data_IF_435584316320
#
_entry.id   IF_435584316320
#
_cell.length_a   1.000
_cell.length_b   1.000
_cell.length_c   1.000
_cell.angle_alpha   90.00
_cell.angle_beta   90.00
_cell.angle_gamma   90.00
#
_symmetry.space_group_name_H-M   'P 1'
#
loop_
_entity.id
_entity.type
_entity.pdbx_description
1 polymer ?
#
# COMPACT_ATOMS: atom_id res chain seq x y z
N UNK A 1 -19.89 -9.56 -6.21
CA UNK A 1 -19.95 -9.89 -5.05
C UNK A 1 -18.92 -9.00 -4.31
N UNK A 2 -19.08 -9.01 -3.01
CA UNK A 2 -18.34 -8.49 -2.07
C UNK A 2 -16.75 -8.08 -1.78
N UNK A 3 -16.28 -6.81 -2.34
CA UNK A 3 -14.84 -6.64 -1.48
C UNK A 3 -14.58 -6.75 -0.60
N UNK A 4 -12.94 -7.45 0.24
CA UNK A 4 -12.92 -6.99 1.27
C UNK A 4 -11.70 -6.58 1.33
N UNK A 5 -10.56 -7.03 2.18
CA UNK A 5 -9.39 -7.09 2.56
C UNK A 5 -8.25 -8.13 2.02
N UNK A 6 -7.61 -7.90 1.17
CA UNK A 6 -6.52 -9.06 0.60
C UNK A 6 -4.85 -8.85 0.80
N UNK A 7 -4.05 -9.21 1.25
CA UNK A 7 -2.72 -9.28 1.62
C UNK A 7 -1.45 -10.11 1.04
N UNK A 8 -0.59 -9.91 0.87
CA UNK A 8 0.55 -10.32 0.70
C UNK A 8 1.68 -10.77 2.00
N UNK A 9 1.76 -11.74 2.25
CA UNK A 9 2.22 -12.22 3.24
C UNK A 9 3.93 -13.05 2.86
N UNK A 10 4.99 -12.34 3.21
CA UNK A 10 6.28 -12.97 3.87
C UNK A 10 6.34 -13.98 4.57
N UNK A 11 6.65 -15.44 4.35
CA UNK A 11 6.90 -16.63 5.43
C UNK A 11 8.20 -16.97 5.16
N UNK A 12 8.78 -17.39 6.45
CA UNK A 12 9.93 -17.85 6.39
C UNK A 12 10.02 -18.82 8.10
N UNK A 13 10.13 -19.92 7.87
CA UNK A 13 10.07 -21.25 8.93
C UNK A 13 8.82 -20.80 9.44
N UNK A 14 7.87 -20.95 8.62
CA UNK A 14 6.37 -21.42 9.40
C UNK A 14 6.30 -20.04 10.19
N UNK A 15 6.67 -18.81 9.88
CA UNK A 15 6.21 -17.62 10.66
C UNK A 15 6.22 -16.78 9.68
N UNK A 16 5.42 -15.77 9.67
CA UNK A 16 4.60 -14.17 8.96
C UNK A 16 6.19 -13.43 9.37
N UNK A 17 6.70 -13.01 8.62
CA UNK A 17 7.49 -11.96 8.39
C UNK A 17 7.33 -10.44 8.17
N UNK A 18 6.62 -10.48 7.34
CA UNK A 18 6.22 -9.35 6.36
C UNK A 18 4.67 -9.68 6.11
N UNK A 19 4.00 -8.30 5.74
CA UNK A 19 2.43 -8.15 5.90
C UNK A 19 2.44 -6.70 5.04
N UNK A 20 1.70 -6.99 3.83
CA UNK A 20 1.09 -5.50 3.28
C UNK A 20 -0.07 -6.19 2.98
N UNK A 21 -0.79 -5.35 3.00
CA UNK A 21 -2.71 -5.28 2.89
C UNK A 21 -3.00 -4.49 1.86
N UNK A 22 -3.95 -4.95 1.37
CA UNK A 22 -4.81 -3.64 0.08
C UNK A 22 -6.50 -4.17 0.58
N UNK A 23 -6.91 -3.21 0.20
CA UNK A 23 -9.00 -3.02 0.42
C UNK A 23 -9.20 -1.85 -0.28
N UNK A 24 -10.61 -1.96 -0.62
CA UNK A 24 -11.02 -0.86 -0.45
C UNK A 24 -10.97 0.76 -0.02
N UNK A 25 -10.53 1.83 -0.26
CA UNK A 25 -10.57 2.66 0.08
C UNK A 25 -11.85 3.23 1.12
N UNK A 26 -13.13 2.61 1.05
CA UNK A 26 -14.12 3.59 2.20
C UNK A 26 -14.26 2.63 3.04
N UNK A 27 -13.15 1.40 3.06
CA UNK A 27 -13.02 0.53 3.99
C UNK A 27 -12.16 1.33 4.96
N UNK A 28 -10.93 1.77 4.84
CA UNK A 28 -10.01 3.04 5.14
C UNK A 28 -10.79 3.84 6.34
N UNK A 29 -11.39 4.46 5.30
CA UNK A 29 -12.35 5.70 5.77
C UNK A 29 -13.05 5.27 7.00
N UNK A 30 -13.86 4.70 6.86
CA UNK A 30 -14.74 4.17 7.89
C UNK A 30 -14.29 3.94 9.17
N UNK A 31 -12.82 3.54 9.16
CA UNK A 31 -12.09 3.59 10.33
C UNK A 31 -11.26 4.92 10.62
N UNK A 32 -11.63 5.67 10.11
CA UNK A 32 -10.94 6.97 10.42
C UNK A 32 -9.14 6.93 9.82
N UNK A 33 -8.83 6.21 8.97
CA UNK A 33 -7.45 6.25 8.59
C UNK A 33 -7.31 7.14 7.70
N UNK A 34 -6.09 7.94 7.08
CA UNK A 34 -6.13 8.73 6.28
C UNK A 34 -5.61 7.68 4.77
N UNK A 35 -6.36 9.17 3.86
CA UNK A 35 -6.17 8.17 2.96
C UNK A 35 -5.90 9.00 1.55
N UNK A 36 -6.10 9.13 0.44
CA UNK A 36 -6.11 10.35 -0.21
C UNK A 36 -7.67 10.17 -1.09
N UNK A 37 -7.64 11.44 -1.41
CA UNK A 37 -8.71 12.25 -1.36
C UNK A 37 -9.50 12.10 -3.01
N UNK A 38 -8.12 12.22 -3.87
CA UNK A 38 -8.41 12.09 -5.92
C UNK A 38 -8.77 10.85 -6.45
N UNK A 39 -9.64 10.74 -7.41
CA UNK A 39 -10.52 9.95 -7.69
C UNK A 39 -11.54 9.73 -7.02
N UNK A 40 -12.62 8.41 -7.57
CA UNK A 40 -13.78 7.94 -7.10
C UNK A 40 -13.47 6.90 -6.31
N UNK A 41 -13.79 7.21 -5.10
CA UNK A 41 -13.38 6.03 -3.84
C UNK A 41 -13.71 4.87 -4.21
N UNK A 42 -15.09 4.66 -4.93
CA UNK A 42 -15.48 3.12 -5.24
C UNK A 42 -14.65 2.76 -6.51
N UNK A 43 -13.86 3.17 -7.40
CA UNK A 43 -12.98 2.73 -8.03
C UNK A 43 -11.47 2.73 -7.73
N UNK A 44 -11.54 2.76 -6.41
CA UNK A 44 -10.11 3.14 -5.27
C UNK A 44 -9.37 2.32 -4.66
N UNK A 45 -8.77 1.14 -5.15
CA UNK A 45 -7.75 0.60 -4.04
C UNK A 45 -6.90 1.32 -3.24
N UNK A 46 -6.63 0.87 -1.39
CA UNK A 46 -5.48 1.23 -0.52
C UNK A 46 -4.36 0.32 -0.67
N UNK A 47 -3.72 0.54 -0.01
CA UNK A 47 -2.28 -0.01 0.57
C UNK A 47 -2.87 0.57 2.29
N UNK A 48 -3.09 -0.46 3.32
CA UNK A 48 -3.46 0.15 4.50
C UNK A 48 -2.41 -0.35 5.16
N UNK A 49 -1.94 -1.81 5.70
CA UNK A 49 -1.09 -2.02 6.89
C UNK A 49 -0.15 -2.82 5.80
N UNK A 50 0.93 -2.10 6.72
CA UNK A 50 2.48 -2.75 6.51
C UNK A 50 3.47 -3.00 7.47
N UNK A 51 3.38 -4.26 7.81
CA UNK A 51 3.67 -4.58 9.21
C UNK A 51 5.46 -5.93 8.44
N UNK A 52 6.27 -5.46 9.46
CA UNK A 52 7.28 -6.36 9.41
C UNK A 52 8.15 -7.07 10.68
N UNK A 53 8.61 -8.45 10.55
CA UNK A 53 9.02 -8.60 11.84
C UNK A 53 10.29 -7.85 12.27
N UNK A 54 10.59 -8.16 13.40
CA UNK A 54 11.91 -7.44 14.57
C UNK A 54 13.07 -8.33 13.51
N UNK A 55 14.40 -7.38 13.36
CA UNK A 55 15.50 -7.55 12.56
C UNK A 55 15.17 -7.74 10.88
N UNK A 56 13.69 -7.89 10.47
CA UNK A 56 14.35 -7.90 8.97
C UNK A 56 14.14 -6.44 8.28
N UNK A 57 14.70 -6.33 7.41
CA UNK A 57 15.04 -5.01 6.57
C UNK A 57 13.88 -4.38 6.00
N UNK A 58 13.59 -3.31 6.83
CA UNK A 58 12.04 -2.91 6.02
C UNK A 58 11.70 -2.46 4.63
N UNK A 59 12.83 -1.96 4.50
CA UNK A 59 12.94 -0.98 2.90
C UNK A 59 12.74 -2.05 1.75
N UNK A 60 13.58 -3.47 1.86
CA UNK A 60 13.62 -4.40 1.43
C UNK A 60 12.67 -5.46 1.52
N UNK A 61 12.26 -5.58 2.22
CA UNK A 61 11.13 -6.07 2.57
C UNK A 61 9.29 -5.66 2.23
N UNK A 62 9.56 -4.76 2.19
CA UNK A 62 8.25 -3.42 1.39
C UNK A 62 8.76 -3.63 -0.27
N UNK A 63 9.69 -3.59 -0.43
CA UNK A 63 10.23 -3.85 -1.87
C UNK A 63 9.42 -4.99 -2.47
N UNK A 64 9.97 -6.32 -1.65
CA UNK A 64 9.83 -7.32 -2.10
C UNK A 64 8.39 -7.87 -1.93
N UNK A 65 7.67 -7.66 -1.05
CA UNK A 65 6.18 -7.26 -0.79
C UNK A 65 5.20 -6.78 -2.15
N UNK A 66 5.68 -5.44 -2.37
CA UNK A 66 4.93 -4.46 -3.64
C UNK A 66 5.62 -5.57 -4.94
N UNK A 67 6.08 -6.08 -4.94
CA UNK A 67 6.41 -6.87 -6.57
C UNK A 67 5.61 -8.17 -6.15
N UNK A 68 5.08 -8.12 -5.40
CA UNK A 68 4.05 -9.73 -5.05
C UNK A 68 2.47 -8.94 -5.32
N UNK A 69 2.43 -7.23 -5.30
CA UNK A 69 0.83 -6.95 -4.92
C UNK A 69 0.01 -7.49 -6.22
N UNK A 70 0.99 -6.99 -7.42
CA UNK A 70 -0.20 -7.25 -8.67
C UNK A 70 -0.91 -8.43 -8.83
N UNK A 71 -0.14 -9.45 -8.18
CA UNK A 71 -1.28 -10.68 -8.04
C UNK A 71 -2.36 -10.58 -7.37
N UNK A 72 -2.60 -9.29 -6.68
CA UNK A 72 -3.57 -9.56 -5.48
C UNK A 72 -4.88 -8.74 -5.96
N UNK A 73 -3.87 -7.45 -7.35
CA UNK A 73 -5.08 -6.58 -7.68
C UNK A 73 -6.02 -7.39 -8.48
N UNK A 74 -5.59 -8.41 -8.96
CA UNK A 74 -6.64 -9.15 -10.04
C UNK A 74 -7.98 -9.71 -9.44
N UNK A 75 -7.96 -9.50 -7.87
CA UNK A 75 -8.89 -9.77 -6.96
C UNK A 75 -9.80 -8.67 -6.96
N UNK A 76 -9.87 -7.62 -7.58
CA UNK A 76 -10.51 -6.46 -7.24
C UNK A 76 -11.01 -5.88 -8.43
N UNK A 77 -12.28 -5.38 -8.35
CA UNK A 77 -12.25 -4.97 -10.17
C UNK A 77 -12.41 -3.16 -9.68
N UNK A 78 -11.07 -3.02 -9.35
CA UNK A 78 -10.75 -1.34 -9.59
C UNK A 78 -9.80 -1.03 -10.38
N UNK A 79 -9.76 0.53 -10.81
CA UNK A 79 -8.86 0.72 -11.45
C UNK A 79 -8.05 1.88 -11.21
N UNK A 80 -7.72 1.70 -9.89
CA UNK A 80 -6.96 2.47 -9.17
C UNK A 80 -6.19 2.04 -7.61
N UNK A 81 -5.02 2.51 -7.56
CA UNK A 81 -4.41 1.89 -6.20
C UNK A 81 -3.71 2.83 -5.37
N UNK A 82 -3.79 2.89 -4.72
CA UNK A 82 -3.38 4.12 -3.76
C UNK A 82 -2.12 3.95 -2.80
N UNK A 83 -1.20 4.39 -2.26
CA UNK A 83 -0.80 4.05 -0.50
C UNK A 83 -0.14 5.33 0.03
N UNK A 84 0.40 5.55 0.76
CA UNK A 84 1.00 6.63 2.07
C UNK A 84 2.31 6.46 1.48
N UNK A 85 3.18 7.01 0.89
CA UNK A 85 4.88 7.40 0.89
C UNK A 85 5.43 8.34 1.79
N UNK A 86 6.34 8.64 2.35
CA UNK A 86 7.26 9.32 3.42
C UNK A 86 7.96 9.85 2.70
N UNK A 87 8.06 11.01 2.71
CA UNK A 87 9.57 12.34 2.41
C UNK A 87 10.52 12.13 3.75
N UNK A 88 11.73 12.13 3.06
CA UNK A 88 12.92 11.94 3.90
C UNK A 88 13.24 10.39 4.75
N UNK A 89 14.07 10.67 5.71
CA UNK A 89 14.47 9.53 6.16
C UNK A 89 13.46 9.52 7.13
N UNK A 90 13.19 8.09 7.83
CA UNK A 90 12.17 7.76 8.47
C UNK A 90 12.31 6.09 8.65
N UNK A 91 12.69 5.80 10.05
CA UNK A 91 12.33 3.98 10.36
C UNK A 91 11.25 3.64 10.12
N UNK A 92 11.23 2.39 9.64
CA UNK A 92 9.70 2.02 9.37
C UNK A 92 8.19 2.20 9.25
N UNK A 93 8.84 3.67 8.28
CA UNK A 93 7.88 4.00 7.22
C UNK A 93 7.60 4.14 5.77
N UNK A 94 6.90 3.77 4.99
CA UNK A 94 7.12 3.07 3.41
C UNK A 94 7.93 4.35 2.76
N UNK A 95 8.90 4.50 2.12
CA UNK A 95 9.77 5.44 1.59
C UNK A 95 9.13 5.45 0.25
N UNK A 96 8.26 6.94 -0.69
CA UNK A 96 7.85 7.10 -1.56
C UNK A 96 8.21 6.55 -2.87
N UNK A 97 9.60 6.55 -3.20
CA UNK A 97 10.80 6.00 -4.31
C UNK A 97 10.40 4.63 -4.17
N UNK A 98 9.83 3.76 -3.06
CA UNK A 98 9.72 2.67 -3.57
C UNK A 98 8.58 2.23 -4.15
N UNK A 99 7.10 2.83 -4.05
CA UNK A 99 6.06 3.40 -5.24
C UNK A 99 6.75 3.60 -6.25
N UNK A 100 7.19 4.45 -6.63
CA UNK A 100 8.02 5.08 -7.80
C UNK A 100 8.10 3.86 -8.54
N UNK A 101 9.25 3.02 -8.12
CA UNK A 101 9.64 1.81 -8.43
C UNK A 101 8.58 0.59 -9.10
N UNK A 102 7.31 0.64 -8.36
CA UNK A 102 6.52 -0.32 -8.93
C UNK A 102 5.52 0.66 -10.20
N UNK A 103 5.82 2.02 -10.02
CA UNK A 103 4.68 2.81 -11.03
C UNK A 103 4.16 3.27 -10.64
N UNK A 104 3.76 3.86 -9.57
CA UNK A 104 3.16 5.08 -8.72
C UNK A 104 3.37 6.32 -8.97
N UNK A 105 2.72 7.34 -9.04
CA UNK A 105 3.36 8.44 -9.19
C UNK A 105 2.59 9.38 -7.93
N UNK A 106 3.27 10.46 -7.74
CA UNK A 106 3.04 11.49 -6.44
C UNK A 106 1.61 12.04 -7.13
N UNK A 107 0.23 12.10 -5.98
CA UNK A 107 -1.35 12.59 -6.36
C UNK A 107 -1.62 13.80 -5.81
N UNK A 108 -1.15 13.76 -4.40
CA UNK A 108 -1.51 14.44 -3.41
C UNK A 108 -0.83 14.68 -1.93
N UNK A 109 -0.52 15.73 -1.81
CA UNK A 109 0.50 15.84 -0.39
C UNK A 109 -0.64 16.02 1.04
N UNK A 110 -0.11 15.14 1.90
CA UNK A 110 -1.30 15.09 3.01
C UNK A 110 -0.34 16.07 3.98
N UNK A 111 0.81 16.07 3.99
CA UNK A 111 1.30 16.55 5.20
C UNK A 111 2.84 17.03 4.47
N UNK A 112 3.67 17.52 5.10
CA UNK A 112 4.82 18.05 5.30
C UNK A 112 5.93 16.59 5.03
N UNK A 113 5.42 15.81 5.78
CA UNK A 113 6.34 14.37 5.37
C UNK A 113 5.89 13.49 4.20
N UNK A 114 4.57 13.42 3.98
CA UNK A 114 3.14 12.31 3.78
C UNK A 114 2.66 12.88 1.94
N UNK A 115 3.00 12.05 1.45
CA UNK A 115 2.32 11.97 0.24
C UNK A 115 1.55 10.79 -0.84
N UNK A 116 0.22 11.13 -1.01
CA UNK A 116 -0.25 10.12 -1.53
C UNK A 116 0.52 9.58 -3.35
N UNK A 117 0.41 8.24 -2.93
CA UNK A 117 1.26 7.83 -4.08
C UNK A 117 0.41 6.80 -4.96
N UNK A 118 0.12 6.81 -6.00
CA UNK A 118 -1.21 6.62 -6.57
C UNK A 118 -0.74 5.59 -8.05
N UNK A 119 -1.12 4.75 -8.89
CA UNK A 119 -1.22 4.12 -9.82
C UNK A 119 -2.80 3.68 -10.73
N UNK A 120 -2.46 4.08 -11.74
CA UNK A 120 -3.67 3.32 -12.55
C UNK A 120 -3.56 1.95 -12.80
N UNK A 121 -4.95 0.98 -12.77
CA UNK A 121 -4.73 -0.60 -12.93
C UNK A 121 -5.39 -1.12 -13.94
N UNK A 122 -6.25 -0.15 -15.08
CA UNK A 122 -6.99 -0.11 -15.73
C UNK A 122 -7.48 1.11 -16.74
#
# INVERSE_FOLDING_TARGET
>A
KKEDIAGVFAVLDDRVIGLLEVMPREILHKYGYMTGSTGEESSTLTIGCYEVGYGIPRVEMLDTLMEHLEKVYSLFHRSYIEGIGIYGWRDGFNPYWVYEKYGYSRTEKLSENTIVMAKRLR
#
